data_IF_772843271567
#
_entry.id   IF_772843271567
#
_cell.length_a   1.000
_cell.length_b   1.000
_cell.length_c   1.000
_cell.angle_alpha   90.00
_cell.angle_beta   90.00
_cell.angle_gamma   90.00
#
_symmetry.space_group_name_H-M   'P 1'
#
loop_
_entity.id
_entity.type
_entity.pdbx_description
1 polymer ?
#
# COMPACT_ATOMS: atom_id res chain seq x y z
N UNK A 1 0.06 2.59 10.91
CA UNK A 1 1.24 2.62 11.67
C UNK A 1 1.77 3.25 12.36
N UNK A 2 2.46 3.10 13.72
CA UNK A 2 2.99 4.13 14.71
C UNK A 2 4.48 4.18 14.45
N UNK A 3 4.80 5.15 14.18
CA UNK A 3 5.90 5.51 13.45
C UNK A 3 7.10 5.69 14.71
N UNK A 4 7.93 4.82 15.01
CA UNK A 4 9.32 4.79 15.84
C UNK A 4 10.49 5.32 15.70
N UNK A 5 11.40 5.67 16.08
CA UNK A 5 12.49 6.07 15.66
C UNK A 5 13.91 5.20 15.41
N UNK A 6 13.43 3.63 15.90
CA UNK A 6 14.05 2.91 15.69
C UNK A 6 13.74 2.37 14.38
N UNK A 7 12.72 2.46 14.25
CA UNK A 7 12.42 1.50 12.40
C UNK A 7 13.06 0.88 11.85
N UNK A 8 12.96 0.01 11.26
CA UNK A 8 14.48 -0.94 10.35
C UNK A 8 14.51 0.00 9.59
N UNK A 9 13.84 0.55 9.02
CA UNK A 9 13.99 1.38 7.45
C UNK A 9 14.51 2.78 7.51
N UNK A 10 14.70 3.39 8.58
CA UNK A 10 15.46 4.84 9.14
C UNK A 10 16.58 4.84 8.83
N UNK A 11 17.34 3.72 9.54
CA UNK A 11 18.78 3.42 9.39
C UNK A 11 18.95 3.37 7.72
N UNK A 12 18.66 2.59 6.75
CA UNK A 12 18.92 2.20 5.23
C UNK A 12 18.76 3.02 5.00
N UNK A 13 17.44 4.18 4.80
CA UNK A 13 17.06 5.31 4.23
C UNK A 13 16.94 6.54 4.56
N UNK A 14 18.16 7.28 4.28
CA UNK A 14 18.99 6.93 4.29
C UNK A 14 20.20 7.44 5.58
N UNK A 15 21.04 7.11 5.43
CA UNK A 15 22.46 7.28 6.30
C UNK A 15 22.70 8.65 6.55
N UNK A 16 22.18 9.36 7.81
CA UNK A 16 22.34 10.80 8.10
C UNK A 16 21.38 11.76 7.54
N UNK A 17 19.88 10.62 7.03
CA UNK A 17 19.07 11.03 6.59
C UNK A 17 17.75 10.26 6.33
N UNK A 18 17.34 10.17 7.48
CA UNK A 18 15.99 9.23 7.82
C UNK A 18 15.00 9.59 6.88
N UNK A 19 14.39 8.60 6.57
CA UNK A 19 13.19 9.04 5.69
C UNK A 19 12.59 7.53 5.47
N UNK A 20 11.10 7.44 5.48
CA UNK A 20 10.63 5.83 5.40
C UNK A 20 10.33 5.78 3.53
N UNK A 21 11.04 4.53 2.84
CA UNK A 21 10.94 4.74 1.70
C UNK A 21 9.75 4.34 1.08
N UNK A 22 9.25 6.17 -0.12
CA UNK A 22 7.68 5.71 -0.22
C UNK A 22 7.43 4.68 -1.06
N UNK A 23 8.01 3.54 -1.79
CA UNK A 23 7.36 2.38 -1.48
C UNK A 23 6.93 1.21 -0.67
N UNK A 24 7.52 1.28 0.26
CA UNK A 24 7.01 1.08 1.67
C UNK A 24 5.23 1.41 1.89
N UNK A 25 5.13 2.48 1.42
CA UNK A 25 3.98 3.46 1.77
C UNK A 25 2.79 2.28 0.70
N UNK A 26 3.43 2.61 -0.74
CA UNK A 26 2.61 2.06 -1.82
C UNK A 26 2.45 0.48 -1.13
N UNK A 27 3.44 -0.48 -1.14
CA UNK A 27 3.17 -1.46 -0.93
C UNK A 27 2.28 -1.91 0.10
N UNK A 28 2.51 -0.97 1.34
CA UNK A 28 1.07 -1.09 2.29
C UNK A 28 -0.24 -0.99 1.59
N UNK A 29 -0.63 -0.13 0.71
CA UNK A 29 -1.53 0.04 -0.18
C UNK A 29 -1.93 -1.02 -0.74
N UNK A 30 -1.33 -1.42 -1.57
CA UNK A 30 -1.44 -2.72 -2.04
C UNK A 30 -1.87 -4.18 -1.39
N UNK A 31 -1.33 -4.21 0.08
CA UNK A 31 -1.80 -5.45 1.01
C UNK A 31 -2.60 -5.11 1.75
N UNK A 32 -2.97 -3.91 1.75
CA UNK A 32 -4.03 -3.53 2.42
C UNK A 32 -5.15 -3.89 1.73
N UNK A 33 -5.24 -3.43 0.33
CA UNK A 33 -6.17 -3.95 -0.56
C UNK A 33 -6.10 -5.51 -0.53
N UNK A 34 -5.52 -6.51 -1.32
CA UNK A 34 -5.38 -7.86 -0.70
C UNK A 34 -5.90 -8.50 0.26
N UNK A 35 -5.47 -7.71 1.64
CA UNK A 35 -6.60 -8.08 2.93
C UNK A 35 -7.74 -7.98 2.58
N UNK A 36 -8.32 -6.61 2.42
CA UNK A 36 -9.89 -6.71 1.96
C UNK A 36 -10.28 -7.48 1.04
N UNK A 37 -9.78 -8.06 -0.14
CA UNK A 37 -10.52 -9.60 -0.78
C UNK A 37 -10.08 -10.36 -0.66
N UNK A 38 -9.35 -11.04 0.77
CA UNK A 38 -9.12 -12.03 1.27
C UNK A 38 -10.07 -11.78 2.53
N UNK A 39 -10.35 -11.24 3.14
CA UNK A 39 -11.19 -11.07 4.14
C UNK A 39 -12.73 -10.55 3.86
N UNK A 40 -13.35 -10.60 2.35
CA UNK A 40 -14.73 -10.36 1.96
C UNK A 40 -15.03 -11.97 1.53
N UNK A 41 -13.93 -13.18 1.29
CA UNK A 41 -13.92 -14.66 1.53
C UNK A 41 -13.43 -14.90 -0.02
N UNK A 42 -12.85 -14.46 -0.82
CA UNK A 42 -12.54 -14.46 -1.80
C UNK A 42 -11.59 -15.79 -2.34
N UNK A 43 -11.20 -16.29 -2.79
CA UNK A 43 -10.09 -17.22 -2.92
C UNK A 43 -8.69 -16.93 -3.44
N UNK A 44 -7.93 -17.49 -3.02
CA UNK A 44 -6.90 -17.52 -3.87
C UNK A 44 -5.24 -16.66 -3.26
N UNK A 45 -4.19 -16.12 -3.79
CA UNK A 45 -3.01 -15.96 -3.12
C UNK A 45 -2.59 -14.37 -4.09
N UNK A 46 -2.90 -13.13 -3.00
CA UNK A 46 -2.82 -12.14 -3.73
C UNK A 46 -1.29 -11.50 -4.36
N UNK A 47 -1.64 -10.77 -5.26
CA UNK A 47 -0.20 -10.03 -5.87
C UNK A 47 -0.67 -8.65 -5.94
N UNK A 48 0.32 -7.84 -6.16
CA UNK A 48 0.47 -6.32 -6.63
C UNK A 48 0.24 -6.94 -8.26
N UNK A 49 -0.47 -6.24 -8.96
CA UNK A 49 -0.47 -6.34 -10.60
C UNK A 49 -0.30 -4.55 -10.76
N UNK A 50 -0.49 -3.36 -10.43
CA UNK A 50 -0.24 -2.10 -10.64
C UNK A 50 -0.84 -0.88 -9.82
N UNK A 51 -0.47 -0.38 -10.41
CA UNK A 51 -1.08 1.52 -10.18
C UNK A 51 -1.15 2.56 -11.03
N UNK A 52 -1.58 3.51 -11.20
CA UNK A 52 -2.06 4.34 -11.95
C UNK A 52 -1.88 5.70 -11.20
N UNK A 53 -1.12 6.91 -11.62
CA UNK A 53 -1.08 8.23 -11.59
C UNK A 53 -0.48 7.94 -9.50
N UNK A 54 0.90 7.47 -9.09
CA UNK A 54 1.09 7.15 -7.91
C UNK A 54 1.83 8.92 -7.88
N UNK A 55 1.44 9.68 -6.82
CA UNK A 55 2.24 11.07 -6.52
C UNK A 55 2.52 11.48 -4.93
N UNK A 56 3.64 11.29 -4.93
CA UNK A 56 4.25 11.49 -3.63
C UNK A 56 4.75 12.79 -3.35
N UNK A 57 4.22 13.59 -2.29
CA UNK A 57 4.25 15.15 -2.23
C UNK A 57 4.15 15.07 -0.18
N UNK A 58 4.60 14.24 0.22
CA UNK A 58 5.18 14.71 1.78
C UNK A 58 6.20 13.24 2.32
N UNK A 59 6.57 13.14 3.36
CA UNK A 59 7.29 11.94 3.70
C UNK A 59 7.17 11.68 5.05
N UNK A 60 7.32 10.83 5.55
CA UNK A 60 7.19 10.22 6.99
C UNK A 60 9.10 10.10 7.45
N UNK A 61 8.82 10.70 8.86
CA UNK A 61 10.43 11.14 9.23
C UNK A 61 10.25 10.49 10.66
N UNK A 62 11.43 10.03 11.29
CA UNK A 62 11.31 9.82 12.49
C UNK A 62 10.79 10.16 13.55
N UNK A 63 10.50 11.77 13.45
CA UNK A 63 9.58 12.36 14.31
C UNK A 63 7.95 12.26 13.68
N UNK A 64 7.96 11.36 12.91
CA UNK A 64 6.79 11.44 12.82
C UNK A 64 5.60 10.49 13.64
N UNK A 65 4.32 10.34 13.85
CA UNK A 65 3.99 9.54 14.90
C UNK A 65 2.79 8.73 14.13
N UNK A 66 2.20 8.91 13.32
CA UNK A 66 1.05 7.87 13.20
C UNK A 66 1.15 8.03 11.73
N UNK A 67 1.18 6.87 10.92
CA UNK A 67 0.85 6.78 9.35
C UNK A 67 -0.43 6.08 9.05
N UNK A 68 -1.41 7.02 8.68
CA UNK A 68 -2.88 6.22 8.59
C UNK A 68 -2.84 5.76 7.07
N UNK A 69 -3.90 4.99 6.39
CA UNK A 69 -3.86 4.80 5.27
C UNK A 69 -5.23 4.76 5.05
N UNK A 70 -5.57 5.04 3.41
CA UNK A 70 -6.89 4.98 3.49
C UNK A 70 -7.54 4.48 2.13
N UNK A 71 -7.92 3.66 1.98
CA UNK A 71 -8.21 3.01 0.45
C UNK A 71 -10.05 3.00 0.25
N UNK A 72 -10.13 3.47 -1.21
CA UNK A 72 -11.20 3.68 -1.43
C UNK A 72 -11.73 2.48 -2.56
N UNK A 73 -12.53 1.31 -2.24
CA UNK A 73 -12.58 0.43 -3.19
C UNK A 73 -13.54 0.35 -4.46
N UNK A 74 -13.25 0.62 -5.48
CA UNK A 74 -13.51 1.25 -6.27
C UNK A 74 -14.62 -0.13 -6.99
N UNK A 75 -13.97 -1.27 -6.99
CA UNK A 75 -14.16 -2.54 -8.13
C UNK A 75 -13.96 -3.83 -7.88
N UNK A 76 -14.53 -4.59 -8.12
CA UNK A 76 -13.55 -6.14 -7.67
C UNK A 76 -14.60 -7.19 -9.21
N UNK A 77 -13.14 -7.73 -9.65
CA UNK A 77 -13.90 -8.38 -10.78
C UNK A 77 -13.61 -9.95 -10.52
N UNK A 78 -14.14 -10.50 -10.80
CA UNK A 78 -14.33 -11.87 -10.70
C UNK A 78 -14.79 -12.91 -11.93
N UNK A 79 -14.29 -12.72 -13.22
CA UNK A 79 -13.90 -13.45 -14.32
C UNK A 79 -12.68 -13.92 -14.93
N UNK A 80 -12.41 -15.71 -14.53
CA UNK A 80 -11.24 -15.91 -14.25
C UNK A 80 -10.57 -15.77 -13.22
N UNK A 81 -9.94 -14.77 -13.20
CA UNK A 81 -8.98 -14.01 -12.05
C UNK A 81 -9.52 -13.42 -11.35
N UNK A 82 -9.50 -13.11 -10.16
CA UNK A 82 -10.23 -11.96 -9.36
C UNK A 82 -9.43 -10.85 -8.78
N UNK A 83 -9.91 -9.42 -9.46
CA UNK A 83 -9.23 -8.12 -9.30
C UNK A 83 -9.80 -7.12 -8.73
N UNK A 84 -8.82 -6.87 -7.48
CA UNK A 84 -9.53 -5.60 -7.19
C UNK A 84 -8.84 -4.45 -7.51
N UNK A 85 -9.77 -3.66 -7.45
CA UNK A 85 -9.82 -1.98 -7.73
C UNK A 85 -9.81 -1.09 -6.70
N UNK A 86 -8.66 -0.13 -6.30
CA UNK A 86 -9.31 0.86 -5.22
C UNK A 86 -7.88 2.01 -5.76
N UNK A 87 -8.87 3.30 -5.09
CA UNK A 87 -7.82 4.49 -4.89
C UNK A 87 -7.26 4.83 -3.20
N UNK A 88 -6.05 5.12 -2.97
CA UNK A 88 -5.82 4.84 -2.27
C UNK A 88 -5.04 6.63 -1.56
N UNK A 89 -5.13 6.81 -0.31
CA UNK A 89 -4.35 7.47 0.19
C UNK A 89 -3.40 7.52 1.29
N UNK A 90 -2.33 7.74 1.60
CA UNK A 90 -1.56 8.02 3.20
C UNK A 90 -1.46 9.34 3.75
N UNK A 91 -1.88 9.14 4.95
CA UNK A 91 -1.57 10.44 5.79
C UNK A 91 -0.73 9.96 6.99
N UNK A 92 -0.09 11.12 7.30
CA UNK A 92 0.66 11.58 8.37
C UNK A 92 0.73 12.65 9.25
N UNK A 93 0.57 11.91 10.19
CA UNK A 93 -0.09 13.08 11.55
C UNK A 93 -1.61 13.84 11.20
N UNK A 94 -2.08 13.20 10.37
CA UNK A 94 -3.14 14.05 9.56
C UNK A 94 -3.28 14.72 8.46
N UNK A 95 -1.96 14.95 7.53
CA UNK A 95 -1.96 15.15 6.69
C UNK A 95 -2.07 14.97 5.50
N UNK A 96 -2.42 14.20 4.41
CA UNK A 96 -2.31 13.65 3.01
C UNK A 96 -0.53 13.85 2.26
N UNK A 97 -0.19 12.80 2.33
CA UNK A 97 0.93 13.03 1.53
C UNK A 97 1.20 11.70 0.45
N UNK A 98 0.52 10.81 0.23
CA UNK A 98 0.70 9.98 -1.21
C UNK A 98 -0.62 10.04 -1.53
N UNK A 99 -0.75 9.90 -2.79
CA UNK A 99 -2.16 9.29 -3.40
C UNK A 99 -1.60 8.04 -3.88
N UNK A 100 -2.44 7.22 -4.75
CA UNK A 100 -2.35 5.96 -5.33
C UNK A 100 -3.88 6.16 -6.02
N UNK A 101 -3.89 5.93 -7.72
CA UNK A 101 -4.99 5.86 -7.68
C UNK A 101 -5.06 4.61 -9.16
N UNK A 102 -6.09 3.55 -8.76
CA UNK A 102 -6.56 2.42 -9.52
C UNK A 102 -5.13 1.01 -9.44
N UNK A 103 -5.21 1.15 -7.96
CA UNK A 103 -4.69 0.19 -7.13
C UNK A 103 -4.93 -0.94 -7.80
N UNK A 104 -4.06 -2.21 -8.21
CA UNK A 104 -4.94 -3.29 -8.64
C UNK A 104 -3.84 -4.26 -7.71
N UNK A 105 -4.67 -5.42 -7.40
CA UNK A 105 -4.49 -6.62 -6.56
C UNK A 105 -5.18 -7.52 -7.40
N UNK A 106 -4.78 -8.65 -7.51
CA UNK A 106 -5.19 -10.08 -7.87
C UNK A 106 -5.25 -11.29 -7.61
N UNK A 107 -6.18 -12.07 -7.01
CA UNK A 107 -6.34 -13.09 -6.46
C UNK A 107 -5.60 -14.33 -7.42
N UNK A 108 -4.65 -15.39 -7.33
CA UNK A 108 -4.18 -16.35 -8.31
C UNK A 108 -4.57 -17.27 -7.47
N UNK A 109 -4.95 -18.58 -7.73
CA UNK A 109 -4.88 -20.30 -7.40
C UNK A 109 -3.68 -20.63 -7.54
N UNK A 110 -2.61 -20.56 -8.59
CA UNK A 110 -1.33 -20.64 -8.63
C UNK A 110 -0.64 -19.59 -9.31
N UNK A 111 0.24 -18.67 -8.43
CA UNK A 111 1.02 -17.65 -8.92
C UNK A 111 2.48 -18.05 -9.42
N UNK A 112 2.77 -19.23 -9.50
CA UNK A 112 4.01 -19.31 -9.79
C UNK A 112 3.91 -18.83 -11.85
N UNK A 113 3.55 -19.04 -12.38
CA UNK A 113 3.28 -18.02 -13.73
C UNK A 113 3.22 -16.74 -13.77
N UNK A 114 3.17 -16.40 -12.40
CA UNK A 114 2.89 -14.75 -12.94
C UNK A 114 4.35 -13.65 -13.07
#
# INVERSE_FOLDING_TARGET
LDIKEDLWFFECHFKDDPVMPGCLGLDAMWQLLGFYLLWSGLPGIGRALGAEKVKFFGQVLPTSKLVKYELDIKRVFSRGAIVGLADGKMFVDGKEVYTAENLKVGLFKDPSNF
#
